data_IF_571196922160
#
_entry.id   IF_571196922160
#
_cell.length_a   1.000
_cell.length_b   1.000
_cell.length_c   1.000
_cell.angle_alpha   90.00
_cell.angle_beta   90.00
_cell.angle_gamma   90.00
#
_symmetry.space_group_name_H-M   'P 1'
#
loop_
_entity.id
_entity.type
_entity.pdbx_description
1 polymer ?
#
# COMPACT_ATOMS: atom_id res chain seq x y z
N UNK A 1 -4.87 8.38 -14.11
CA UNK A 1 -5.50 7.67 -13.12
C UNK A 1 -5.69 5.86 -13.36
N UNK A 2 -5.06 5.25 -12.15
CA UNK A 2 -4.59 4.42 -12.05
C UNK A 2 -5.96 3.22 -11.45
N UNK A 3 -5.91 1.91 -12.23
CA UNK A 3 -7.24 1.19 -12.32
C UNK A 3 -7.76 0.47 -11.11
N UNK A 4 -9.05 0.14 -10.73
CA UNK A 4 -9.44 -0.18 -9.69
C UNK A 4 -9.14 -1.74 -9.14
N UNK A 5 -8.22 -2.67 -9.78
CA UNK A 5 -8.08 -3.55 -9.68
C UNK A 5 -6.11 -3.47 -10.28
N UNK A 6 -5.83 -4.72 -9.68
CA UNK A 6 -4.40 -5.14 -9.48
C UNK A 6 -3.90 -4.51 -10.86
N UNK A 7 -2.88 -4.02 -11.10
CA UNK A 7 -2.23 -3.68 -12.69
C UNK A 7 -0.92 -3.11 -12.51
N UNK A 8 0.06 -3.63 -13.61
CA UNK A 8 1.07 -3.11 -13.99
C UNK A 8 1.36 -2.30 -14.56
N UNK A 9 2.28 -0.72 -14.48
CA UNK A 9 2.46 0.18 -15.08
C UNK A 9 3.66 0.35 -15.15
N UNK A 10 4.27 1.46 -16.62
CA UNK A 10 5.45 1.98 -16.35
C UNK A 10 5.82 3.07 -15.93
N UNK A 11 6.40 3.82 -14.64
CA UNK A 11 6.27 5.02 -13.81
C UNK A 11 7.95 5.43 -14.43
N UNK A 12 8.54 6.02 -15.99
CA UNK A 12 9.48 6.37 -16.34
C UNK A 12 9.77 4.98 -16.92
N UNK A 13 11.62 5.11 -15.64
CA UNK A 13 12.21 3.38 -16.23
C UNK A 13 11.51 2.32 -15.07
N UNK A 14 10.36 2.79 -14.07
CA UNK A 14 10.49 2.11 -12.96
C UNK A 14 9.16 0.82 -13.35
N UNK A 15 9.56 -0.11 -13.71
CA UNK A 15 8.05 -0.85 -13.74
C UNK A 15 7.15 -0.65 -12.25
N UNK A 16 6.31 -1.22 -12.24
CA UNK A 16 5.56 -0.89 -10.85
C UNK A 16 3.82 -1.48 -11.06
N UNK A 17 3.81 -2.01 -9.68
CA UNK A 17 2.82 -3.00 -9.48
C UNK A 17 1.88 -1.91 -8.93
N UNK A 18 0.36 -1.75 -8.84
CA UNK A 18 -0.39 -0.95 -8.43
C UNK A 18 -1.53 -2.30 -7.39
N UNK A 19 -1.66 -1.85 -6.48
CA UNK A 19 -3.00 -2.66 -5.96
C UNK A 19 -3.74 -1.62 -5.13
N UNK A 20 -4.90 -1.79 -5.49
CA UNK A 20 -5.90 -0.62 -4.95
C UNK A 20 -6.91 -1.42 -3.64
N UNK A 21 -7.52 -0.58 -2.90
CA UNK A 21 -8.19 -1.11 -1.77
C UNK A 21 -7.72 -1.63 -0.74
N UNK A 22 -9.04 -0.91 0.83
CA UNK A 22 -8.47 -0.95 1.79
C UNK A 22 -9.77 -0.98 2.50
N UNK A 23 -9.83 -1.78 4.04
CA UNK A 23 -11.23 -1.65 4.68
C UNK A 23 -11.43 -0.16 5.41
N UNK A 24 -12.42 0.38 5.27
CA UNK A 24 -12.79 1.49 6.34
C UNK A 24 -13.21 1.59 7.55
N UNK A 25 -12.36 1.92 8.30
CA UNK A 25 -13.13 2.06 9.68
C UNK A 25 -14.12 2.50 10.17
N UNK A 26 -14.87 3.48 9.68
CA UNK A 26 -15.55 4.42 9.32
C UNK A 26 -17.05 4.12 8.91
N UNK A 27 -16.52 2.66 7.80
CA UNK A 27 -17.87 2.61 7.16
C UNK A 27 -19.23 1.64 7.51
N UNK A 28 -19.15 2.00 8.71
CA UNK A 28 -20.62 2.30 9.48
C UNK A 28 -21.48 2.94 10.01
N UNK A 29 -20.31 4.04 10.00
CA UNK A 29 -20.33 5.81 10.32
C UNK A 29 -21.03 6.54 8.79
N UNK A 30 -20.32 5.81 7.87
CA UNK A 30 -21.18 6.56 6.49
C UNK A 30 -22.10 6.13 5.60
N UNK A 31 -22.42 4.73 5.86
CA UNK A 31 -23.67 4.07 5.79
C UNK A 31 -24.67 4.78 6.46
N UNK A 32 -24.40 5.17 7.95
CA UNK A 32 -25.68 5.43 8.87
C UNK A 32 -26.05 6.81 8.71
N UNK A 33 -25.01 7.38 8.01
CA UNK A 33 -25.02 9.25 8.17
C UNK A 33 -24.65 9.93 6.25
N UNK A 34 -25.44 8.54 5.29
CA UNK A 34 -25.83 8.25 3.93
C UNK A 34 -24.49 9.06 3.15
N UNK A 35 -22.86 8.97 3.46
CA UNK A 35 -22.14 9.43 3.39
C UNK A 35 -21.75 8.16 2.41
N UNK A 36 -20.29 9.15 1.28
CA UNK A 36 -20.33 8.42 0.41
C UNK A 36 -19.20 6.53 0.59
N UNK A 37 -20.00 5.75 -0.03
CA UNK A 37 -19.19 4.88 0.51
C UNK A 37 -19.45 3.62 -0.67
N UNK A 38 -18.41 2.46 -1.00
CA UNK A 38 -18.16 1.89 -2.02
C UNK A 38 -18.43 0.63 -1.45
N UNK A 39 -19.26 -0.27 -1.96
CA UNK A 39 -19.08 -1.59 -1.71
C UNK A 39 -17.56 -2.39 -2.39
N UNK A 40 -16.91 -1.98 -2.88
CA UNK A 40 -15.47 -2.54 -3.57
C UNK A 40 -14.69 -1.25 -3.20
N UNK A 41 -14.70 -1.24 -2.01
CA UNK A 41 -13.13 -0.69 -1.27
C UNK A 41 -12.15 -1.24 -1.02
N UNK A 42 -12.91 -2.76 -0.93
CA UNK A 42 -11.75 -3.99 -0.72
C UNK A 42 -11.99 -4.70 -2.27
N UNK A 43 -10.91 -5.54 -2.45
CA UNK A 43 -10.91 -6.39 -3.97
C UNK A 43 -11.60 -7.45 -3.55
N UNK A 44 -12.55 -7.92 -4.82
CA UNK A 44 -13.27 -9.39 -4.79
C UNK A 44 -11.96 -10.36 -5.11
N UNK A 45 -12.22 -12.14 -4.66
CA UNK A 45 -11.39 -12.76 -4.62
C UNK A 45 -10.86 -13.27 -5.94
N UNK A 46 -12.04 -13.16 -7.12
CA UNK A 46 -10.90 -12.77 -8.10
C UNK A 46 -10.62 -11.59 -9.01
N UNK A 47 -10.77 -10.62 -7.97
CA UNK A 47 -9.85 -9.50 -8.40
C UNK A 47 -8.33 -9.79 -7.64
N UNK A 48 -8.27 -10.15 -6.62
CA UNK A 48 -7.06 -10.80 -5.85
C UNK A 48 -6.19 -11.38 -7.07
N UNK A 49 -7.12 -12.61 -7.75
CA UNK A 49 -5.99 -12.99 -7.91
C UNK A 49 -5.67 -13.08 -9.62
N UNK A 50 -6.11 -11.79 -10.11
CA UNK A 50 -5.13 -10.95 -10.87
C UNK A 50 -3.94 -10.58 -10.60
N UNK A 51 -3.53 -10.28 -9.50
CA UNK A 51 -2.79 -9.80 -8.85
C UNK A 51 -1.97 -11.05 -8.34
N UNK A 52 -2.25 -12.04 -8.17
CA UNK A 52 -1.62 -12.58 -8.12
C UNK A 52 -0.69 -13.62 -9.32
N UNK A 53 -1.07 -13.64 -10.18
CA UNK A 53 -1.13 -13.57 -12.06
C UNK A 53 -0.44 -12.85 -12.51
N UNK A 54 -0.84 -11.78 -11.97
CA UNK A 54 0.82 -10.30 -12.74
C UNK A 54 2.03 -10.71 -11.90
N UNK A 55 1.88 -11.16 -10.24
CA UNK A 55 3.47 -11.37 -9.97
C UNK A 55 4.10 -12.71 -10.15
N UNK A 56 3.04 -13.95 -10.83
CA UNK A 56 3.82 -15.00 -11.58
C UNK A 56 4.10 -14.47 -12.88
N UNK A 57 3.71 -13.67 -13.82
CA UNK A 57 4.05 -13.32 -15.03
C UNK A 57 5.40 -12.22 -14.63
N UNK A 58 5.55 -11.70 -13.92
CA UNK A 58 6.25 -10.64 -13.38
C UNK A 58 6.91 -10.51 -12.07
N UNK A 59 7.47 -11.38 -11.63
CA UNK A 59 7.89 -11.78 -10.44
C UNK A 59 9.48 -10.70 -9.52
N UNK A 60 9.58 -9.65 -10.51
CA UNK A 60 10.08 -8.80 -10.00
C UNK A 60 10.11 -7.54 -10.59
N UNK A 61 9.46 -6.50 -9.44
CA UNK A 61 9.22 -5.36 -9.56
C UNK A 61 10.30 -3.49 -9.06
N UNK A 62 10.59 -3.16 -9.63
CA UNK A 62 10.90 -1.99 -8.96
C UNK A 62 9.99 -1.49 -8.04
N UNK A 63 8.96 -0.71 -8.44
CA UNK A 63 8.11 -0.22 -7.19
C UNK A 63 7.33 -0.89 -6.83
N UNK A 64 6.46 -1.16 -5.77
CA UNK A 64 4.85 -1.52 -5.44
C UNK A 64 4.42 -0.24 -5.07
N UNK A 65 2.67 -0.29 -5.65
CA UNK A 65 2.59 1.23 -4.69
C UNK A 65 0.85 0.26 -4.45
N UNK A 66 0.60 0.39 -2.77
CA UNK A 66 -0.57 -0.11 -2.93
C UNK A 66 -1.81 1.03 -1.58
N UNK A 67 -2.61 1.07 -1.44
CA UNK A 67 -3.68 1.71 -0.90
C UNK A 67 -3.22 1.29 0.67
N UNK A 68 -3.38 0.30 0.93
CA UNK A 68 -2.78 -0.44 2.81
C UNK A 68 -1.77 -0.65 2.25
N UNK A 69 -1.13 -1.45 3.91
CA UNK A 69 0.00 -2.28 3.75
C UNK A 69 0.00 -3.93 4.28
N UNK A 70 0.51 -4.49 3.48
CA UNK A 70 1.14 -5.73 4.07
C UNK A 70 1.09 -5.70 5.30
N UNK A 71 0.32 -7.20 6.02
CA UNK A 71 -0.01 -7.35 7.50
C UNK A 71 0.91 -6.94 8.70
N UNK A 72 2.20 -6.97 8.06
CA UNK A 72 3.39 -7.44 8.56
C UNK A 72 4.36 -6.23 9.22
N UNK A 73 3.41 -4.48 8.24
CA UNK A 73 3.87 -3.48 8.30
C UNK A 73 2.78 -2.55 8.61
N UNK A 74 2.00 -2.71 9.44
CA UNK A 74 0.66 -2.18 9.89
C UNK A 74 1.15 -1.24 10.85
N UNK A 75 0.60 -0.44 11.17
CA UNK A 75 1.56 1.34 12.24
C UNK A 75 0.44 0.53 13.58
N UNK A 76 1.05 -0.16 14.06
CA UNK A 76 -0.27 -0.96 15.17
C UNK A 76 -0.29 0.65 16.37
N UNK A 77 0.95 1.28 16.42
CA UNK A 77 1.08 1.81 17.29
C UNK A 77 0.30 3.26 16.82
N UNK A 78 -0.45 3.65 15.55
CA UNK A 78 -1.18 4.21 15.32
C UNK A 78 -2.66 4.13 15.44
N UNK A 79 -3.13 2.91 16.05
CA UNK A 79 -3.95 2.46 15.84
C UNK A 79 -4.90 3.41 16.90
N UNK A 80 -6.62 3.50 16.79
CA UNK A 80 -7.02 3.96 17.63
C UNK A 80 -7.41 2.86 18.63
N UNK A 81 -6.87 3.52 20.06
CA UNK A 81 -7.45 2.81 21.06
C UNK A 81 -8.84 2.08 21.31
N UNK A 82 -9.68 3.06 21.27
CA UNK A 82 -11.01 3.23 21.36
C UNK A 82 -11.89 2.50 20.12
N UNK A 83 -10.98 2.12 18.85
CA UNK A 83 -11.84 1.01 18.10
C UNK A 83 -11.01 -0.03 18.36
N UNK A 84 -12.36 -1.22 18.47
CA UNK A 84 -12.36 -2.65 18.24
C UNK A 84 -11.48 -3.03 16.79
N UNK A 85 -10.21 -3.53 16.98
CA UNK A 85 -9.22 -4.11 15.86
C UNK A 85 -9.82 -5.42 15.17
N UNK A 86 -10.51 -6.44 16.27
CA UNK A 86 -11.26 -7.49 16.19
C UNK A 86 -12.48 -7.49 15.13
N UNK A 87 -13.21 -6.25 14.70
CA UNK A 87 -14.04 -6.02 13.75
C UNK A 87 -13.52 -5.53 12.18
N UNK A 88 -11.98 -5.02 12.27
CA UNK A 88 -11.34 -5.00 11.30
C UNK A 88 -11.60 -5.73 10.13
N UNK A 89 -11.62 -5.98 9.26
CA UNK A 89 -11.55 -6.92 7.93
C UNK A 89 -10.26 -6.59 7.38
N UNK A 90 -9.33 -7.31 8.09
CA UNK A 90 -7.86 -7.68 7.16
C UNK A 90 -7.56 -8.17 6.11
N UNK A 91 -8.47 -8.62 5.38
CA UNK A 91 -8.64 -9.45 3.78
C UNK A 91 -7.07 -8.98 2.83
N UNK A 92 -6.96 -7.30 2.80
CA UNK A 92 -6.41 -6.59 2.06
C UNK A 92 -5.47 -6.59 2.77
N UNK A 93 -4.40 -6.27 3.69
CA UNK A 93 -2.86 -6.52 4.26
C UNK A 93 -3.11 -7.84 4.56
N UNK A 94 -4.13 -8.86 4.62
CA UNK A 94 -3.42 -10.18 4.66
C UNK A 94 -2.63 -10.26 2.93
N UNK A 95 -3.73 -10.66 2.19
CA UNK A 95 -3.18 -11.11 0.54
C UNK A 95 -2.06 -9.79 0.38
N UNK A 96 -1.91 -8.40 0.45
CA UNK A 96 -0.46 -7.92 0.26
C UNK A 96 0.34 -8.63 1.03
N UNK A 97 0.54 -9.13 2.22
CA UNK A 97 1.55 -9.87 3.02
C UNK A 97 1.19 -11.27 1.88
N UNK A 98 0.61 -11.92 1.51
CA UNK A 98 1.19 -13.01 0.65
C UNK A 98 1.55 -12.62 -0.59
N UNK A 99 1.19 -11.28 -1.30
CA UNK A 99 1.81 -10.75 -2.17
C UNK A 99 3.53 -10.26 -2.03
N UNK A 100 3.84 -9.35 -0.74
CA UNK A 100 5.18 -9.26 -0.21
C UNK A 100 6.35 -10.62 -0.38
N UNK A 101 5.41 -11.68 0.43
CA UNK A 101 6.28 -12.84 0.58
C UNK A 101 6.85 -13.60 -0.87
N UNK A 102 6.08 -13.15 -1.85
CA UNK A 102 6.69 -14.11 -3.11
C UNK A 102 7.34 -13.13 -4.26
N UNK A 103 6.57 -11.57 -4.03
CA UNK A 103 7.53 -10.66 -5.10
C UNK A 103 8.98 -10.44 -4.42
N UNK A 104 9.80 -10.34 -5.62
CA UNK A 104 10.80 -9.54 -5.43
C UNK A 104 10.76 -7.92 -5.73
N UNK A 105 10.68 -6.66 -5.12
CA UNK A 105 10.50 -5.63 -5.17
C UNK A 105 11.68 -4.67 -4.78
N UNK A 106 12.10 -3.17 -5.11
CA UNK A 106 12.96 -2.65 -4.54
C UNK A 106 12.15 -1.36 -3.48
N UNK A 107 11.04 -1.29 -3.75
CA UNK A 107 10.42 -0.05 -2.83
C UNK A 107 9.00 -0.89 -3.01
N UNK A 108 8.13 0.04 -1.95
CA UNK A 108 6.73 -0.17 -1.55
C UNK A 108 6.32 0.65 -1.33
N UNK A 109 5.23 1.57 -1.51
CA UNK A 109 4.51 2.88 -0.76
C UNK A 109 2.82 2.43 -0.51
N UNK A 110 2.67 3.12 0.64
CA UNK A 110 1.38 3.02 0.69
C UNK A 110 0.81 4.06 1.09
N UNK A 111 -0.53 4.42 1.53
CA UNK A 111 -1.27 5.14 2.68
C UNK A 111 -2.36 4.93 3.24
N UNK A 112 -3.42 5.33 3.55
CA UNK A 112 -4.54 4.25 4.55
C UNK A 112 -4.42 5.32 5.97
N UNK A 113 -3.43 4.86 6.87
CA UNK A 113 -3.04 5.20 7.77
C UNK A 113 -2.86 6.87 8.47
N UNK A 114 -3.15 7.63 7.80
CA UNK A 114 -2.54 9.23 8.00
C UNK A 114 -1.87 9.59 8.58
N UNK A 115 -0.58 9.04 7.95
CA UNK A 115 0.57 9.75 8.45
C UNK A 115 2.23 9.00 7.48
N UNK A 116 2.80 9.87 7.79
CA UNK A 116 4.51 9.30 6.94
C UNK A 116 5.08 8.84 7.89
N UNK A 117 5.95 7.88 7.63
CA UNK A 117 6.96 6.88 7.86
C UNK A 117 7.35 6.66 6.95
N UNK A 118 9.07 6.66 7.19
CA UNK A 118 9.85 5.36 6.05
C UNK A 118 10.47 4.53 7.12
N UNK A 119 10.26 3.17 6.27
CA UNK A 119 10.68 1.98 7.52
C UNK A 119 11.81 1.74 7.21
N UNK A 120 12.17 1.35 8.42
CA UNK A 120 14.03 0.63 8.46
C UNK A 120 14.07 -0.53 7.02
N UNK A 121 15.05 -0.57 6.79
CA UNK A 121 15.70 -1.51 5.19
C UNK A 121 15.83 -2.28 5.80
N UNK A 122 14.94 -3.68 4.72
CA UNK A 122 14.95 -5.09 4.66
C UNK A 122 15.98 -5.47 3.97
N UNK A 123 17.61 -5.71 3.97
CA UNK A 123 18.29 -6.10 2.86
C UNK A 123 18.28 -4.63 1.74
N UNK A 124 17.76 -4.84 0.54
CA UNK A 124 17.79 -3.64 -0.28
C UNK A 124 16.30 -2.98 -0.16
N UNK A 125 15.51 -3.94 0.23
CA UNK A 125 13.75 -3.04 0.04
C UNK A 125 14.24 -1.80 0.74
N UNK A 126 13.19 -1.04 0.31
CA UNK A 126 12.47 0.42 1.42
C UNK A 126 10.86 0.25 1.23
N UNK A 127 10.38 0.72 2.41
CA UNK A 127 9.43 0.94 2.59
C UNK A 127 8.83 2.25 3.12
N UNK A 128 7.94 2.88 2.23
CA UNK A 128 7.10 3.88 2.72
C UNK A 128 5.60 4.44 2.74
N UNK A 129 5.28 4.94 4.02
CA UNK A 129 4.57 5.10 4.35
C UNK A 129 3.29 6.72 4.30
N UNK A 130 2.79 6.82 3.49
CA UNK A 130 2.52 8.65 3.20
C UNK A 130 1.12 9.23 3.28
N UNK A 131 1.05 10.04 3.96
CA UNK A 131 0.03 11.11 3.90
C UNK A 131 -0.06 12.32 2.80
N UNK A 132 -1.32 12.56 2.98
CA UNK A 132 -1.40 13.33 1.47
C UNK A 132 -1.36 14.55 1.57
N UNK A 133 -0.65 14.90 2.85
CA UNK A 133 0.12 16.47 3.29
C UNK A 133 1.61 16.54 2.08
N UNK A 134 1.78 15.36 1.95
CA UNK A 134 3.36 15.29 1.64
C UNK A 134 3.15 14.81 0.23
N UNK A 135 4.07 15.41 -0.62
CA UNK A 135 4.70 14.83 -1.97
C UNK A 135 5.87 14.44 -2.01
N UNK A 136 6.33 13.09 -2.66
CA UNK A 136 7.54 12.04 -2.54
C UNK A 136 7.79 12.40 -4.27
N UNK A 137 9.10 12.98 -4.69
CA UNK A 137 9.42 12.66 -5.71
C UNK A 137 9.69 11.19 -6.04
N UNK A 138 9.49 10.76 -6.65
CA UNK A 138 9.58 9.40 -7.49
C UNK A 138 11.41 8.74 -7.85
N UNK A 139 11.95 9.43 -8.30
CA UNK A 139 12.92 9.75 -8.83
C UNK A 139 14.08 9.22 -7.32
N UNK A 140 13.88 10.38 -6.33
CA UNK A 140 14.33 10.68 -5.08
C UNK A 140 14.37 9.58 -4.34
N UNK A 141 12.75 9.04 -4.39
CA UNK A 141 12.75 7.68 -3.79
C UNK A 141 13.33 6.47 -3.88
N UNK A 142 13.43 6.02 -4.99
CA UNK A 142 13.88 5.15 -5.97
C UNK A 142 15.03 4.92 -6.04
N UNK A 143 16.06 6.17 -5.95
CA UNK A 143 17.24 5.98 -5.92
C UNK A 143 18.17 6.51 -4.39
N UNK A 144 16.98 6.73 -3.20
CA UNK A 144 17.62 6.97 -2.18
C UNK A 144 18.29 5.74 -1.58
N UNK A 145 19.40 6.41 -0.49
CA UNK A 145 20.19 6.08 0.34
C UNK A 145 20.20 5.45 1.68
N UNK A 146 20.52 4.11 2.27
CA UNK A 146 20.07 4.25 3.70
C UNK A 146 20.13 5.12 4.94
N UNK A 147 21.10 6.23 4.38
CA UNK A 147 21.12 7.43 4.90
C UNK A 147 20.22 8.60 5.49
N UNK A 148 19.67 8.34 3.83
CA UNK A 148 18.41 9.18 3.70
C UNK A 148 17.07 9.49 4.30
N UNK A 149 17.10 10.49 5.05
CA UNK A 149 15.59 10.66 5.53
C UNK A 149 14.29 10.72 4.47
N UNK A 150 13.33 11.12 5.47
CA UNK A 150 11.68 11.28 4.24
C UNK A 150 12.33 12.44 4.38
N UNK A 151 12.62 14.17 4.76
CA UNK A 151 12.80 14.68 4.11
C UNK A 151 13.39 14.74 2.71
N UNK A 152 14.66 14.10 2.58
CA UNK A 152 15.33 14.03 1.74
C UNK A 152 14.74 13.51 -0.19
N UNK A 153 13.62 13.10 0.38
CA UNK A 153 12.96 12.47 -0.46
C UNK A 153 11.41 13.23 -1.26
N UNK A 154 10.60 14.35 0.08
CA UNK A 154 9.64 15.04 0.24
C UNK A 154 10.20 15.76 -1.31
N UNK A 155 9.35 16.49 -2.29
CA UNK A 155 9.36 17.21 -3.34
C UNK A 155 9.25 18.29 -2.73
#
# INVERSE_FOLDING_TARGET
YLEDIPAVYEFGEYKTLSIPGAYSIDKQLRIQNNWGWFENEQLSDSEMEIGRNLIEKYPIMDLVISHTCPITFEPRDLFLKSFDQSKVDKRMEIYLGEIEAKLDYKRWAWGHFHADRLYPWDGDKEKLMLFDENVVDLNKFMTMKRTDSLFDIIA
#
